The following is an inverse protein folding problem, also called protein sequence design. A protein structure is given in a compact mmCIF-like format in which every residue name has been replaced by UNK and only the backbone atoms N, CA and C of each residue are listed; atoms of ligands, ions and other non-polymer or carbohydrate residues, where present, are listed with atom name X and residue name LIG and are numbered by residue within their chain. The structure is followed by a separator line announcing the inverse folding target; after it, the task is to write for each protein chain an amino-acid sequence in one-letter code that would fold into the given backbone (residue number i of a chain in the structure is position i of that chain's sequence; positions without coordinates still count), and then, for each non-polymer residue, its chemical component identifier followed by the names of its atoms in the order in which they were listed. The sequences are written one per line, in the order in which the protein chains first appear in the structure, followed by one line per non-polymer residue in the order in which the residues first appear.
data_IF_157112872870
#
_entry.id   IF_157112872870
#
_cell.length_a   1.000
_cell.length_b   1.000
_cell.length_c   1.000
_cell.angle_alpha   90.00
_cell.angle_beta   90.00
_cell.angle_gamma   90.00
#
_symmetry.space_group_name_H-M   'P 1'
#
loop_
_entity.id
_entity.type
_entity.pdbx_description
1 polymer ?
#
# COMPACT_ATOMS: atom_id res chain seq x y z
N UNK A 1 10.03 19.03 -8.34
CA UNK A 1 10.14 18.19 -8.74
C UNK A 1 9.59 18.03 -10.45
N UNK A 2 8.18 18.04 -10.41
CA UNK A 2 7.60 17.48 -11.64
C UNK A 2 7.11 19.51 -12.23
N UNK A 3 7.37 20.23 -11.23
CA UNK A 3 7.78 21.72 -11.77
C UNK A 3 8.99 22.11 -12.21
N UNK A 4 10.14 20.90 -12.11
CA UNK A 4 11.43 21.29 -12.53
C UNK A 4 11.82 20.37 -13.59
N UNK A 5 10.99 19.50 -14.41
CA UNK A 5 10.81 18.36 -15.51
C UNK A 5 11.71 16.97 -15.31
N UNK A 6 11.77 16.73 -13.87
CA UNK A 6 12.32 15.81 -13.23
C UNK A 6 11.45 14.89 -13.67
N UNK A 7 11.77 13.30 -13.44
CA UNK A 7 11.45 12.12 -13.98
C UNK A 7 11.04 11.72 -12.48
N UNK A 8 10.20 11.25 -11.65
CA UNK A 8 9.47 11.15 -10.41
C UNK A 8 8.85 9.83 -9.91
N UNK A 9 9.75 8.67 -9.56
CA UNK A 9 9.45 7.62 -9.22
C UNK A 9 9.33 7.20 -7.57
N UNK A 10 7.89 6.98 -7.38
CA UNK A 10 7.59 6.38 -5.69
C UNK A 10 7.62 4.97 -5.39
N UNK A 11 8.91 4.70 -4.60
CA UNK A 11 9.01 3.35 -4.42
C UNK A 11 9.01 3.29 -2.70
N UNK A 12 8.05 2.01 -2.45
CA UNK A 12 8.01 1.48 -1.07
C UNK A 12 9.38 0.58 -0.69
N UNK A 13 9.40 -0.31 -0.60
CA UNK A 13 10.64 -1.48 0.29
C UNK A 13 11.40 -1.80 -1.37
N UNK A 14 10.45 -1.95 -2.84
CA UNK A 14 11.24 -1.91 -3.44
C UNK A 14 10.97 -3.76 -4.02
N UNK A 15 10.68 -4.43 -3.44
CA UNK A 15 10.46 -5.92 -3.28
C UNK A 15 9.72 -6.44 -4.64
N UNK A 16 9.55 -5.61 -5.43
CA UNK A 16 8.51 -5.93 -6.54
C UNK A 16 8.96 -4.75 -7.50
N UNK A 17 10.67 -4.23 -7.66
CA UNK A 17 11.47 -3.96 -8.19
C UNK A 17 12.77 -4.24 -8.85
N UNK A 18 13.01 -4.43 -9.98
CA UNK A 18 14.26 -4.40 -11.21
C UNK A 18 14.76 -3.01 -11.19
N UNK A 19 16.09 -3.07 -10.51
CA UNK A 19 16.53 -1.32 -11.35
C UNK A 19 17.66 -1.77 -12.66
N UNK A 20 17.95 -0.83 -13.10
CA UNK A 20 19.02 -1.06 -14.39
C UNK A 20 20.47 -0.89 -13.73
N UNK A 21 21.14 -1.32 -13.88
CA UNK A 21 22.47 -1.38 -13.57
C UNK A 21 22.94 0.42 -13.80
N UNK A 22 22.61 0.44 -14.86
CA UNK A 22 22.94 2.34 -15.69
C UNK A 22 21.96 3.57 -14.49
N UNK A 23 21.59 2.77 -13.20
CA UNK A 23 20.54 3.58 -12.60
C UNK A 23 19.34 4.44 -13.28
N UNK A 24 19.22 5.41 -12.75
CA UNK A 24 17.59 6.47 -12.78
C UNK A 24 17.92 7.71 -12.77
N UNK A 25 17.82 8.30 -13.80
CA UNK A 25 17.83 9.49 -13.75
C UNK A 25 16.80 10.52 -14.15
N UNK A 26 16.69 10.39 -12.45
CA UNK A 26 15.12 11.39 -11.96
C UNK A 26 15.49 11.16 -10.42
N UNK A 27 14.35 11.01 -9.82
CA UNK A 27 14.03 11.18 -8.32
C UNK A 27 13.51 10.21 -8.07
N UNK A 28 13.95 9.27 -7.20
CA UNK A 28 13.38 8.17 -6.23
C UNK A 28 12.69 8.76 -5.34
N UNK A 29 12.20 9.06 -4.67
CA UNK A 29 11.22 8.84 -3.45
C UNK A 29 11.14 7.71 -2.61
N UNK A 30 11.57 7.59 -1.54
CA UNK A 30 11.44 5.90 -0.68
C UNK A 30 9.70 6.64 0.10
N UNK A 31 8.69 6.15 -0.07
CA UNK A 31 7.87 6.18 0.97
C UNK A 31 7.69 5.20 2.33
N UNK A 32 7.71 6.35 3.62
CA UNK A 32 8.22 5.58 4.50
C UNK A 32 7.06 6.30 5.63
N UNK A 33 5.73 6.24 5.05
CA UNK A 33 4.93 6.78 5.89
C UNK A 33 4.27 5.97 6.79
N UNK A 34 4.72 6.16 8.39
CA UNK A 34 4.52 5.01 8.95
C UNK A 34 3.42 5.72 10.24
N UNK A 35 2.40 4.91 10.29
CA UNK A 35 1.36 4.62 10.92
C UNK A 35 0.09 4.07 11.20
N UNK A 36 -0.39 3.75 12.26
CA UNK A 36 -1.38 2.85 12.61
C UNK A 36 -2.48 3.64 13.59
N UNK A 37 -3.27 3.38 13.13
CA UNK A 37 -4.52 4.41 13.80
C UNK A 37 -5.55 2.71 13.58
N UNK A 38 -6.01 2.30 14.91
CA UNK A 38 -7.12 1.82 14.70
C UNK A 38 -8.57 2.48 15.06
N UNK A 39 -9.22 2.45 14.44
CA UNK A 39 -11.00 3.72 14.27
C UNK A 39 -11.93 2.84 15.12
N UNK A 40 -11.56 1.44 15.30
CA UNK A 40 -12.72 0.81 16.41
C UNK A 40 -13.21 -0.31 14.95
N UNK A 41 -13.76 -1.46 15.32
CA UNK A 41 -14.74 -2.28 14.30
C UNK A 41 -13.55 -2.97 13.03
N UNK A 42 -12.59 -3.25 14.03
CA UNK A 42 -11.72 -4.44 12.80
C UNK A 42 -11.31 -2.84 11.75
N UNK A 43 -11.58 -1.78 11.49
CA UNK A 43 -11.14 -0.76 10.98
C UNK A 43 -10.05 -0.28 11.20
N UNK A 44 -9.19 0.23 10.05
CA UNK A 44 -7.89 0.43 10.15
C UNK A 44 -7.27 1.75 9.61
N UNK A 45 -6.88 3.01 9.66
CA UNK A 45 -6.13 3.77 8.73
C UNK A 45 -4.22 3.66 9.23
N UNK A 46 -3.76 3.17 8.11
CA UNK A 46 -2.33 3.54 8.25
C UNK A 46 -1.65 3.87 7.01
N UNK A 47 -0.54 4.31 7.95
CA UNK A 47 0.43 4.89 6.44
C UNK A 47 1.05 3.85 5.45
N UNK A 48 0.82 4.47 4.26
CA UNK A 48 1.03 3.59 2.99
C UNK A 48 2.75 3.33 2.78
N UNK A 49 3.26 3.44 3.68
CA UNK A 49 4.72 2.52 3.93
C UNK A 49 5.28 2.10 4.74
N UNK A 50 3.71 1.43 5.93
CA UNK A 50 3.73 0.55 6.74
C UNK A 50 3.89 -0.78 6.01
N UNK A 51 4.84 -1.87 6.63
CA UNK A 51 5.22 -2.88 6.69
C UNK A 51 4.18 -4.10 6.12
N UNK A 52 3.83 -4.62 5.10
CA UNK A 52 2.36 -5.03 4.99
C UNK A 52 2.66 -6.64 5.45
N UNK A 53 3.28 -7.47 5.83
CA UNK A 53 3.21 -8.17 6.41
C UNK A 53 2.68 -8.41 8.01
N UNK A 54 3.87 -7.21 8.41
CA UNK A 54 3.83 -6.94 9.93
C UNK A 54 2.10 -6.27 10.82
N UNK A 55 1.80 -5.91 8.83
CA UNK A 55 0.63 -5.09 9.24
C UNK A 55 -0.67 -6.34 9.40
N UNK A 56 -0.67 -7.34 8.73
CA UNK A 56 -1.29 -8.93 8.90
C UNK A 56 -1.17 -9.55 9.86
N UNK A 57 0.11 -9.73 10.48
CA UNK A 57 0.55 -10.18 11.65
C UNK A 57 -0.20 -9.39 13.02
N UNK A 58 -0.27 -8.02 12.79
CA UNK A 58 -0.59 -6.94 14.31
C UNK A 58 -2.09 -7.47 14.00
N UNK A 59 -3.15 -7.05 13.02
CA UNK A 59 -4.31 -7.18 13.12
C UNK A 59 -4.48 -8.78 13.31
N UNK A 60 -3.70 -10.21 12.64
CA UNK A 60 -4.63 -11.22 13.69
C UNK A 60 -4.07 -11.73 15.53
N UNK A 61 -3.06 -10.85 15.39
CA UNK A 61 -2.81 -10.84 16.75
C UNK A 61 -3.89 -10.19 17.87
N UNK A 62 -4.59 -9.24 17.10
CA UNK A 62 -5.73 -8.33 17.29
C UNK A 62 -7.14 -9.12 17.71
N UNK A 63 -7.05 -10.24 16.76
CA UNK A 63 -8.30 -11.36 16.89
C UNK A 63 -9.08 -10.78 15.38
N UNK A 64 -8.72 -9.84 14.25
CA UNK A 64 -8.69 -9.62 13.26
C UNK A 64 -8.97 -10.59 12.34
N UNK A 65 -9.46 -10.86 11.43
CA UNK A 65 -9.28 -11.66 10.46
C UNK A 65 -9.37 -10.77 8.63
N UNK A 66 -8.78 -11.66 7.82
CA UNK A 66 -9.42 -10.78 6.10
C UNK A 66 -7.51 -10.73 5.79
N UNK A 67 -6.75 -10.68 6.79
CA UNK A 67 -5.46 -10.13 6.21
C UNK A 67 -3.97 -11.29 6.39
N UNK A 68 -4.74 -12.55 7.00
CA UNK A 68 -3.93 -12.96 7.38
C UNK A 68 -2.57 -13.87 6.26
N UNK A 69 -3.27 -13.73 4.93
CA UNK A 69 -2.29 -14.29 4.20
C UNK A 69 -1.49 -13.43 3.84
N UNK A 70 -1.24 -12.22 4.00
CA UNK A 70 -0.49 -10.98 4.02
C UNK A 70 0.93 -11.09 4.59
N UNK A 71 0.71 -12.07 6.08
CA UNK A 71 1.93 -12.49 6.67
C UNK A 71 3.12 -12.88 6.28
N UNK A 72 3.21 -13.90 4.94
CA UNK A 72 4.19 -13.92 3.97
C UNK A 72 4.57 -12.70 3.31
N UNK A 73 3.79 -11.91 3.04
CA UNK A 73 4.12 -10.92 1.54
C UNK A 73 5.01 -9.47 2.37
N UNK A 74 6.25 -9.74 1.36
CA UNK A 74 7.30 -8.61 1.51
C UNK A 74 6.78 -7.32 1.02
N UNK A 75 6.78 -6.26 1.48
CA UNK A 75 6.40 -5.22 0.45
C UNK A 75 5.89 -3.83 1.93
N UNK A 76 5.41 -2.67 1.39
CA UNK A 76 4.71 -1.99 1.72
C UNK A 76 2.83 -2.30 2.00
N UNK A 77 1.81 -1.87 2.70
CA UNK A 77 1.02 -1.43 2.33
C UNK A 77 0.17 -0.57 1.06
N UNK A 78 0.93 0.14 0.81
CA UNK A 78 0.71 1.15 -0.37
C UNK A 78 1.15 0.25 -1.85
N UNK A 79 2.43 -0.58 -1.62
CA UNK A 79 2.63 -1.69 -2.35
C UNK A 79 1.72 -2.71 -2.63
N UNK A 80 1.56 -2.97 -1.20
CA UNK A 80 0.13 -3.86 -1.59
C UNK A 80 -1.47 -3.64 -2.29
N UNK A 81 -1.76 -2.37 -2.02
CA UNK A 81 -2.78 -1.76 -2.76
C UNK A 81 -2.43 -1.53 -4.09
N UNK A 82 -1.43 -1.45 -4.11
CA UNK A 82 -0.89 -0.80 -5.92
C UNK A 82 -0.86 -2.21 -6.46
N UNK A 83 -0.50 -3.38 -6.37
CA UNK A 83 -0.35 -4.91 -7.19
C UNK A 83 -1.61 -5.83 -6.33
N UNK A 84 -2.34 -4.68 -5.98
CA UNK A 84 -3.53 -5.97 -5.35
C UNK A 84 -3.08 -7.27 -4.58
N UNK A 85 -1.82 -7.04 -3.87
CA UNK A 85 -0.99 -8.50 -3.36
C UNK A 85 -2.30 -9.19 -3.02
N UNK A 86 -1.75 -10.92 -3.47
CA UNK A 86 -2.56 -11.83 -2.67
C UNK A 86 -1.91 -13.07 -2.43
N UNK A 87 -2.67 -14.29 -1.98
CA UNK A 87 -1.91 -15.70 -1.74
C UNK A 87 -3.11 -16.26 -1.32
N UNK A 88 -3.14 -17.01 -1.28
CA UNK A 88 -3.94 -18.48 -0.73
C UNK A 88 -5.33 -17.99 -1.12
N UNK A 89 -5.90 -17.36 -2.29
CA UNK A 89 -7.22 -17.11 -2.53
C UNK A 89 -7.69 -16.02 -2.27
N UNK A 90 -6.61 -15.28 -1.21
CA UNK A 90 -7.29 -13.90 -0.78
C UNK A 90 -6.30 -12.64 -1.25
N UNK A 91 -6.89 -11.54 -1.62
CA UNK A 91 -6.65 -10.14 -2.15
C UNK A 91 -6.43 -9.02 -1.50
N UNK A 92 -5.48 -8.11 -0.96
CA UNK A 92 -5.79 -6.41 -0.63
C UNK A 92 -6.81 -5.90 -0.76
N UNK A 93 -7.62 -5.76 -2.02
CA UNK A 93 -8.96 -5.24 -1.90
C UNK A 93 -9.51 -5.96 -1.25
N UNK A 94 -10.12 -7.45 -0.75
CA UNK A 94 -11.54 -7.79 0.07
C UNK A 94 -10.99 -7.44 1.21
N UNK A 95 -10.04 -6.49 1.71
CA UNK A 95 -9.89 -5.83 2.88
C UNK A 95 -9.82 -4.65 2.53
N UNK A 96 -9.94 -3.70 1.58
CA UNK A 96 -9.38 -2.51 1.57
C UNK A 96 -10.97 -1.82 1.35
N UNK A 97 -11.13 -0.51 2.33
CA UNK A 97 -12.24 0.46 1.91
C UNK A 97 -12.17 1.28 1.32
N UNK A 98 -10.83 2.13 1.46
CA UNK A 98 -10.67 3.35 1.03
C UNK A 98 -8.96 3.39 0.83
N UNK A 99 -8.27 4.78 -0.15
CA UNK A 99 -7.09 5.03 -0.27
C UNK A 99 -7.34 6.32 -0.33
N UNK A 100 -6.32 7.06 0.97
CA UNK A 100 -5.69 8.37 -0.20
C UNK A 100 -4.71 8.44 -0.97
N UNK A 101 -4.89 9.23 -2.09
CA UNK A 101 -3.65 8.91 -3.21
C UNK A 101 -3.46 10.37 -3.25
N UNK A 102 -2.11 10.37 -3.32
CA UNK A 102 -1.64 11.95 -4.12
C UNK A 102 -1.50 11.80 -5.54
N UNK A 103 -1.68 13.16 -6.14
CA UNK A 103 -1.00 13.04 -7.27
C UNK A 103 0.17 13.93 -7.53
N UNK A 104 0.61 13.72 -8.77
CA UNK A 104 1.94 14.33 -9.00
C UNK A 104 1.81 15.59 -9.32
N UNK A 105 1.02 16.65 -9.11
CA UNK A 105 0.72 18.16 -8.75
C UNK A 105 0.24 18.29 -7.34
N UNK A 106 0.41 17.65 -6.15
CA UNK A 106 -0.34 17.78 -5.11
C UNK A 106 -1.42 17.66 -4.34
N UNK A 107 -2.16 17.36 -5.56
CA UNK A 107 -3.72 16.99 -4.92
C UNK A 107 -3.85 15.93 -4.37
N UNK A 108 -4.89 15.99 -3.47
CA UNK A 108 -5.19 14.43 -2.76
C UNK A 108 -6.91 14.03 -3.40
N UNK A 109 -6.81 12.76 -3.21
CA UNK A 109 -8.36 12.31 -3.49
C UNK A 109 -8.60 11.49 -2.30
N UNK A 110 -9.68 10.57 -2.43
CA UNK A 110 -9.96 9.31 -1.73
C UNK A 110 -10.53 8.61 -2.52
N UNK A 111 -10.13 7.07 -3.26
CA UNK A 111 -10.52 6.36 -3.75
C UNK A 111 -11.62 5.41 -2.82
N UNK A 112 -12.52 4.63 -3.27
CA UNK A 112 -13.24 4.34 -2.06
C UNK A 112 -14.30 3.19 -2.45
N UNK A 113 -13.47 1.70 -1.76
CA UNK A 113 -13.85 0.34 -2.61
C UNK A 113 -15.16 -0.15 -2.14
N UNK A 114 -16.39 0.01 -2.98
CA UNK A 114 -17.13 -0.79 -2.65
C UNK A 114 -17.25 -2.52 -2.46
N UNK A 115 -17.37 -2.79 -1.53
CA UNK A 115 -17.59 -4.11 -1.36
C UNK A 115 -18.91 -4.88 -1.47
N UNK A 116 -19.72 -4.10 -1.86
CA UNK A 116 -20.63 -4.98 -2.68
C UNK A 116 -21.09 -5.19 -4.06
N UNK A 117 -20.19 -4.33 -4.36
CA UNK A 117 -19.55 -4.41 -6.08
C UNK A 117 -18.58 -5.49 -6.36
N UNK A 118 -18.82 -6.55 -6.20
CA UNK A 118 -17.58 -7.56 -6.70
C UNK A 118 -17.07 -7.20 -8.04
N UNK A 119 -16.03 -7.15 -7.94
CA UNK A 119 -14.89 -7.13 -9.37
C UNK A 119 -15.96 -6.38 -10.06
N UNK A 120 -15.28 -5.36 -10.51
CA UNK A 120 -15.14 -4.29 -11.67
C UNK A 120 -13.44 -4.09 -12.37
#
# INVERSE_FOLDING_TARGET
ATGEGLAVWVVGRGSNCLFDDRGFDGLVIINDIQFIEERGDGVFRCGSGCQFNKFGLHTASRGWSGLEFACGIPGTLGGAVYMNSGADGQETSQALTSAEVMHADGSVETWRWDQAAGKS
#
